data_IF_896394739353
#
_entry.id   IF_896394739353
#
_cell.length_a   1.000
_cell.length_b   1.000
_cell.length_c   1.000
_cell.angle_alpha   90.00
_cell.angle_beta   90.00
_cell.angle_gamma   90.00
#
_symmetry.space_group_name_H-M   'P 1'
#
loop_
_entity.id
_entity.type
_entity.pdbx_description
1 polymer ?
#
# COMPACT_ATOMS: atom_id res chain seq x y z
N UNK A 1 14.91 -16.67 -13.04
CA UNK A 1 15.54 -15.39 -13.03
C UNK A 1 16.96 -15.27 -12.87
N UNK A 2 17.62 -14.46 -13.70
CA UNK A 2 18.81 -13.88 -13.53
C UNK A 2 19.02 -13.30 -12.50
N UNK A 3 19.68 -13.89 -11.29
CA UNK A 3 19.93 -13.59 -9.80
C UNK A 3 21.51 -12.68 -10.35
N UNK A 4 21.44 -11.32 -9.87
CA UNK A 4 22.35 -10.51 -9.70
C UNK A 4 22.97 -10.07 -8.42
N UNK A 5 22.74 -10.80 -6.74
CA UNK A 5 23.38 -11.31 -5.74
C UNK A 5 24.56 -11.30 -5.83
N UNK A 6 25.25 -12.18 -6.55
CA UNK A 6 26.42 -13.51 -7.34
C UNK A 6 26.32 -14.18 -5.48
N UNK A 7 25.26 -14.39 -5.34
CA UNK A 7 25.38 -15.48 -4.18
C UNK A 7 23.81 -16.41 -4.98
N UNK A 8 24.15 -17.71 -4.83
CA UNK A 8 22.75 -18.38 -4.72
C UNK A 8 21.65 -18.12 -3.91
N UNK A 9 20.24 -18.13 -4.37
CA UNK A 9 18.85 -17.67 -3.41
C UNK A 9 18.88 -16.61 -2.81
N UNK A 10 20.03 -15.80 -2.74
CA UNK A 10 19.79 -14.15 -1.87
C UNK A 10 19.13 -13.12 -3.15
N UNK A 11 18.19 -12.46 -2.44
CA UNK A 11 17.53 -11.99 -3.30
C UNK A 11 18.31 -10.49 -3.63
N UNK A 12 18.45 -9.47 -4.88
CA UNK A 12 19.29 -8.96 -4.67
C UNK A 12 19.12 -7.44 -4.05
N UNK A 13 17.83 -7.40 -4.04
CA UNK A 13 17.53 -5.84 -3.36
C UNK A 13 17.40 -5.86 -1.85
N UNK A 14 16.25 -7.22 -1.63
CA UNK A 14 15.97 -7.19 0.14
C UNK A 14 17.17 -7.60 0.81
N UNK A 15 18.34 -8.53 0.03
CA UNK A 15 19.10 -9.49 0.96
C UNK A 15 18.32 -10.13 1.24
N UNK A 16 17.65 -10.93 1.13
CA UNK A 16 16.74 -12.03 1.94
C UNK A 16 17.16 -13.26 1.08
N UNK A 17 16.30 -14.66 1.86
CA UNK A 17 16.20 -15.80 1.28
C UNK A 17 15.08 -16.47 1.09
N UNK A 18 15.12 -17.47 0.50
CA UNK A 18 13.52 -17.98 0.87
C UNK A 18 13.51 -18.59 2.12
N UNK A 19 12.33 -18.38 2.90
CA UNK A 19 11.89 -18.88 4.05
C UNK A 19 12.07 -17.75 5.11
N UNK A 20 13.39 -16.98 4.83
CA UNK A 20 13.68 -15.60 5.88
C UNK A 20 12.01 -14.86 6.07
N UNK A 21 10.92 -14.50 5.37
CA UNK A 21 10.11 -14.21 5.56
C UNK A 21 8.87 -15.05 5.32
N UNK A 22 7.75 -14.38 6.18
CA UNK A 22 6.35 -14.99 6.13
C UNK A 22 5.77 -15.11 5.32
N UNK A 23 4.77 -15.69 5.06
CA UNK A 23 3.53 -16.05 3.71
C UNK A 23 2.77 -14.14 3.88
N UNK A 24 2.70 -13.64 5.00
CA UNK A 24 1.49 -12.33 5.26
C UNK A 24 2.59 -11.40 5.37
N UNK A 25 2.82 -10.22 4.69
CA UNK A 25 3.87 -9.19 4.30
C UNK A 25 3.24 -7.91 4.29
N UNK A 26 3.22 -7.02 5.52
CA UNK A 26 3.16 -5.65 5.60
C UNK A 26 4.11 -4.78 4.62
N UNK A 27 3.21 -3.65 3.67
CA UNK A 27 4.03 -3.10 2.91
C UNK A 27 4.37 -1.65 3.18
N UNK A 28 4.82 -1.02 4.44
CA UNK A 28 4.44 0.67 4.46
C UNK A 28 5.96 1.01 3.19
N UNK A 29 5.56 2.60 2.65
CA UNK A 29 6.46 3.27 1.95
C UNK A 29 7.99 3.75 2.74
N UNK A 30 7.86 3.91 4.10
CA UNK A 30 8.62 4.72 5.17
C UNK A 30 9.53 3.52 5.97
N UNK A 31 10.46 3.28 5.33
CA UNK A 31 11.57 2.67 6.28
C UNK A 31 11.26 2.41 7.69
N UNK A 32 10.86 4.04 8.25
CA UNK A 32 10.45 4.00 10.08
C UNK A 32 9.28 3.30 10.66
N UNK A 33 8.82 3.01 9.13
CA UNK A 33 7.42 2.44 9.71
C UNK A 33 7.14 0.94 10.28
N UNK A 34 8.35 0.77 9.53
CA UNK A 34 8.74 -1.15 9.78
C UNK A 34 8.90 -1.57 11.33
N UNK A 35 9.35 -0.61 12.12
CA UNK A 35 10.01 -0.89 13.15
C UNK A 35 8.30 -0.51 14.44
N UNK A 36 7.60 0.27 13.72
CA UNK A 36 6.65 0.86 14.51
C UNK A 36 5.44 -0.85 14.42
N UNK A 37 5.41 -1.35 12.88
CA UNK A 37 4.94 -2.17 12.76
C UNK A 37 5.61 -3.64 13.43
N UNK A 38 6.57 -4.05 13.26
CA UNK A 38 7.20 -4.82 13.76
C UNK A 38 7.33 -5.21 15.36
N UNK A 39 6.55 -3.63 15.71
CA UNK A 39 6.60 -3.73 17.49
C UNK A 39 5.23 -4.44 17.97
N UNK A 40 4.32 -5.01 17.19
CA UNK A 40 3.57 -5.70 16.76
C UNK A 40 3.67 -7.36 16.88
N UNK A 41 4.95 -7.53 16.82
CA UNK A 41 5.96 -9.05 16.30
C UNK A 41 6.33 -10.00 17.41
N UNK A 42 5.93 -11.04 17.94
CA UNK A 42 6.89 -11.42 18.51
C UNK A 42 8.64 -12.00 17.82
N UNK A 43 9.47 -11.62 18.69
CA UNK A 43 11.01 -11.73 18.41
C UNK A 43 11.30 -11.23 16.82
N UNK A 44 11.20 -10.04 16.28
CA UNK A 44 11.56 -8.99 15.32
C UNK A 44 12.91 -9.40 14.83
N UNK A 45 13.26 -10.48 13.64
CA UNK A 45 14.91 -10.47 13.01
C UNK A 45 14.47 -8.96 12.00
N UNK A 46 15.27 -8.38 11.68
CA UNK A 46 15.89 -7.44 10.71
C UNK A 46 16.91 -7.65 9.60
N UNK A 47 16.70 -7.71 8.81
CA UNK A 47 17.63 -7.56 7.40
C UNK A 47 17.43 -5.60 6.63
N UNK A 48 18.17 -5.22 6.29
CA UNK A 48 18.35 -4.05 6.09
C UNK A 48 19.24 -3.92 4.68
N UNK A 49 18.24 -3.34 3.49
CA UNK A 49 19.51 -3.15 2.21
C UNK A 49 18.70 -1.68 1.35
N UNK A 50 19.48 -0.86 1.27
CA UNK A 50 19.04 0.22 0.26
C UNK A 50 17.63 0.99 1.20
N UNK A 51 16.91 1.23 0.93
CA UNK A 51 15.59 1.67 1.26
C UNK A 51 14.76 0.71 1.62
N UNK A 52 15.07 -0.50 1.76
CA UNK A 52 13.95 -2.05 1.74
C UNK A 52 14.99 -2.48 3.26
N UNK A 53 13.47 -2.38 4.57
CA UNK A 53 14.06 -2.59 5.76
C UNK A 53 12.72 -3.82 5.84
N UNK A 54 13.56 -4.79 6.13
CA UNK A 54 12.32 -6.10 6.57
C UNK A 54 12.78 -6.45 7.81
N UNK A 55 11.31 -6.58 8.68
CA UNK A 55 11.64 -6.85 9.58
C UNK A 55 10.26 -8.54 9.28
N UNK A 56 10.72 -9.45 10.28
CA UNK A 56 10.18 -10.69 10.34
C UNK A 56 10.30 -11.20 11.71
N UNK A 57 8.62 -11.77 12.32
CA UNK A 57 8.68 -12.35 13.66
C UNK A 57 7.74 -13.23 13.61
N UNK A 58 6.69 -13.71 15.08
CA UNK A 58 5.28 -13.93 14.72
C UNK A 58 3.83 -13.35 15.00
N UNK A 59 3.18 -13.33 14.90
CA UNK A 59 2.01 -12.59 15.05
C UNK A 59 0.96 -14.11 15.27
N UNK A 60 0.44 -14.14 16.71
CA UNK A 60 -0.74 -15.39 16.80
C UNK A 60 -0.09 -16.96 16.48
N UNK A 61 1.34 -16.94 16.60
CA UNK A 61 1.75 -18.27 16.23
C UNK A 61 2.37 -18.20 14.98
N UNK A 62 2.10 -17.19 14.28
CA UNK A 62 2.19 -17.39 12.41
C UNK A 62 3.56 -16.33 12.21
N UNK A 63 4.52 -17.10 10.86
CA UNK A 63 5.29 -16.23 10.48
C UNK A 63 4.81 -15.18 9.66
N UNK A 64 5.09 -13.94 10.10
CA UNK A 64 4.75 -13.17 9.38
C UNK A 64 5.72 -11.90 9.03
N UNK A 65 6.06 -10.69 8.24
CA UNK A 65 6.79 -9.73 7.34
C UNK A 65 6.23 -8.30 7.45
N UNK A 66 6.96 -7.53 7.63
CA UNK A 66 7.18 -6.26 7.13
C UNK A 66 8.08 -5.28 6.88
N UNK A 67 8.08 -5.22 5.40
CA UNK A 67 9.06 -4.48 4.50
C UNK A 67 8.88 -3.63 3.50
N UNK A 68 9.71 -1.98 4.00
CA UNK A 68 9.36 -0.79 3.50
C UNK A 68 9.38 -1.12 1.66
N UNK A 69 8.72 -0.48 1.04
CA UNK A 69 8.90 -0.09 -0.34
C UNK A 69 9.47 0.92 -1.00
N UNK A 70 10.00 2.08 0.14
CA UNK A 70 10.40 3.18 -0.56
C UNK A 70 9.14 3.80 -1.69
N UNK A 71 9.41 4.78 -2.19
CA UNK A 71 7.97 5.89 -2.73
C UNK A 71 7.91 5.01 -4.49
N UNK A 72 6.64 4.36 -4.59
CA UNK A 72 6.61 4.93 -5.92
C UNK A 72 6.39 3.34 -6.63
N UNK A 73 5.94 3.01 -7.58
CA UNK A 73 5.46 1.65 -8.57
C UNK A 73 6.85 0.66 -8.44
N UNK A 74 7.80 1.54 -9.14
CA UNK A 74 8.79 0.83 -9.51
C UNK A 74 9.54 0.04 -8.28
N UNK A 75 9.92 0.56 -7.13
CA UNK A 75 10.54 0.41 -5.82
C UNK A 75 9.40 -0.71 -5.05
N UNK A 76 8.60 -0.40 -5.13
CA UNK A 76 6.98 -1.35 -4.31
C UNK A 76 7.30 -2.73 -5.22
N UNK A 77 7.02 -2.70 -6.69
CA UNK A 77 7.16 -4.08 -7.43
C UNK A 77 8.31 -4.61 -7.07
N UNK A 78 9.69 -3.96 -7.20
CA UNK A 78 10.55 -5.07 -6.91
C UNK A 78 10.90 -5.73 -5.46
N UNK A 79 10.00 -4.67 -4.36
CA UNK A 79 10.11 -5.56 -2.95
C UNK A 79 8.99 -6.71 -3.26
N UNK A 80 7.78 -6.26 -3.47
CA UNK A 80 7.42 -7.63 -3.95
C UNK A 80 7.17 -8.54 -4.84
N UNK A 81 8.08 -8.78 -5.76
CA UNK A 81 8.83 -9.77 -6.51
C UNK A 81 9.90 -10.08 -5.89
N UNK A 82 10.55 -9.61 -5.14
CA UNK A 82 11.33 -10.49 -4.70
C UNK A 82 11.06 -11.05 -3.43
N UNK A 83 10.05 -10.47 -2.35
CA UNK A 83 8.75 -11.12 -1.33
C UNK A 83 8.51 -12.59 -1.61
N UNK A 84 8.08 -12.46 -3.09
CA UNK A 84 7.17 -13.70 -3.28
C UNK A 84 8.38 -14.70 -4.15
N UNK A 85 9.42 -14.37 -4.52
CA UNK A 85 10.31 -15.33 -4.70
C UNK A 85 10.76 -15.93 -3.25
N UNK A 86 10.26 -15.12 -2.16
CA UNK A 86 10.89 -15.86 -0.69
C UNK A 86 9.79 -16.27 -0.15
N UNK A 87 8.69 -16.27 -0.53
CA UNK A 87 7.58 -17.23 -0.38
C UNK A 87 6.66 -16.70 0.44
N UNK A 88 6.15 -15.55 0.17
CA UNK A 88 5.10 -14.31 0.32
C UNK A 88 4.50 -14.42 -0.92
N UNK A 89 2.74 -14.74 0.07
CA UNK A 89 1.58 -14.81 -0.80
C UNK A 89 0.72 -13.41 -0.57
N UNK A 90 0.49 -13.00 0.77
CA UNK A 90 -0.30 -11.92 0.94
C UNK A 90 0.05 -10.90 1.61
N UNK A 91 -0.26 -9.88 0.60
CA UNK A 91 0.14 -8.45 1.18
C UNK A 91 -0.96 -7.31 1.60
N UNK A 92 -0.57 -6.80 2.27
CA UNK A 92 -1.10 -5.31 3.45
C UNK A 92 -0.38 -4.25 2.91
N UNK A 93 -0.64 -3.35 1.96
CA UNK A 93 -0.06 -2.17 2.01
C UNK A 93 -0.71 -1.15 2.98
N UNK A 94 -0.04 -0.35 4.00
CA UNK A 94 -0.15 0.41 4.78
C UNK A 94 0.71 2.08 4.43
N UNK A 95 -0.14 2.74 4.10
CA UNK A 95 -0.09 3.99 3.72
C UNK A 95 -0.30 5.53 4.27
N UNK A 96 -0.04 6.06 3.48
CA UNK A 96 -0.61 7.42 3.61
C UNK A 96 -1.19 7.97 2.85
N UNK A 97 -2.09 8.96 2.60
CA UNK A 97 -2.71 9.49 1.19
C UNK A 97 -3.44 11.08 1.18
N UNK A 98 -3.59 11.47 0.59
CA UNK A 98 -4.69 12.53 0.63
C UNK A 98 -6.22 12.27 -0.08
N UNK A 99 -6.59 12.94 1.00
CA UNK A 99 -8.08 12.70 0.82
C UNK A 99 -8.44 13.47 -0.32
N UNK A 100 -9.51 13.13 -1.08
CA UNK A 100 -10.17 13.61 -2.64
C UNK A 100 -11.53 13.93 -2.72
N UNK A 101 -12.79 12.42 -1.84
CA UNK A 101 -13.79 12.92 -1.81
C UNK A 101 -13.90 13.90 -0.89
N UNK A 102 -14.99 14.64 -0.64
CA UNK A 102 -15.53 15.96 0.41
C UNK A 102 -15.85 14.96 1.68
N UNK A 103 -16.43 13.80 1.85
CA UNK A 103 -16.76 12.73 2.72
C UNK A 103 -15.59 12.48 3.84
N UNK A 104 -14.36 12.65 3.17
CA UNK A 104 -13.22 12.19 3.23
C UNK A 104 -12.16 12.74 4.24
N UNK A 105 -11.71 13.03 5.32
CA UNK A 105 -11.12 14.08 6.25
C UNK A 105 -9.58 13.62 6.88
N UNK A 106 -8.93 14.26 7.10
CA UNK A 106 -7.51 13.88 8.00
C UNK A 106 -7.82 12.81 8.62
N UNK A 107 -6.97 12.05 9.20
CA UNK A 107 -7.28 10.89 10.04
C UNK A 107 -8.35 9.83 10.00
N UNK A 108 -9.14 9.75 9.17
CA UNK A 108 -9.83 8.53 8.43
C UNK A 108 -9.09 7.47 7.76
N UNK A 109 -9.63 6.37 7.80
CA UNK A 109 -8.78 5.40 7.08
C UNK A 109 -9.55 5.07 5.83
N UNK A 110 -8.78 5.10 4.31
CA UNK A 110 -9.37 4.54 3.58
C UNK A 110 -8.75 2.91 2.90
N UNK A 111 -10.08 2.31 2.58
CA UNK A 111 -9.49 1.00 2.22
C UNK A 111 -9.52 0.97 0.57
N UNK A 112 -8.59 0.75 -0.01
CA UNK A 112 -8.78 0.54 -1.28
C UNK A 112 -9.32 -0.27 -1.84
N UNK A 113 -10.57 -0.25 -3.29
CA UNK A 113 -11.22 -1.77 -3.42
C UNK A 113 -10.32 -1.82 -5.10
N UNK A 114 -10.08 -0.50 -5.61
CA UNK A 114 -9.07 -0.77 -6.79
C UNK A 114 -8.47 0.92 -6.60
N UNK A 115 -7.23 0.57 -7.98
CA UNK A 115 -6.86 1.79 -8.00
C UNK A 115 -6.58 2.31 -9.80
N UNK A 116 -6.56 4.11 -9.93
CA UNK A 116 -6.34 4.41 -10.86
C UNK A 116 -5.17 4.19 -11.27
N UNK A 117 -4.74 3.59 -12.47
CA UNK A 117 -3.52 3.18 -13.03
C UNK A 117 -3.02 4.36 -14.06
N UNK A 118 -2.73 5.60 -13.20
CA UNK A 118 -2.10 6.74 -13.44
C UNK A 118 -0.45 6.63 -13.25
N UNK A 119 -0.09 5.80 -14.00
CA UNK A 119 1.43 5.45 -12.97
C UNK A 119 2.27 4.49 -14.29
N UNK A 120 3.44 4.27 -14.41
CA UNK A 120 4.18 3.97 -15.44
C UNK A 120 4.21 1.96 -14.97
N UNK A 121 4.53 1.74 -13.68
CA UNK A 121 4.92 0.65 -13.66
C UNK A 121 3.70 -0.62 -13.69
N UNK A 122 2.48 -0.30 -13.46
CA UNK A 122 1.77 -1.48 -14.01
C UNK A 122 1.46 -2.02 -15.53
N UNK A 123 1.34 -0.53 -15.92
CA UNK A 123 1.38 -0.48 -17.91
C UNK A 123 2.80 -1.33 -18.13
N UNK A 124 3.85 -2.08 -17.46
CA UNK A 124 4.96 -3.14 -18.15
C UNK A 124 4.63 -4.49 -17.45
N UNK A 125 3.84 -4.33 -16.65
CA UNK A 125 3.00 -5.72 -16.23
C UNK A 125 1.46 -6.15 -16.90
N UNK A 126 0.33 -5.73 -17.14
CA UNK A 126 -0.79 -5.32 -17.51
C UNK A 126 -0.67 -4.27 -18.78
N UNK A 127 -1.68 -4.96 -19.64
CA UNK A 127 -2.64 -4.14 -20.68
C UNK A 127 -3.53 -3.39 -19.91
N UNK A 128 -3.11 -1.73 -20.41
CA UNK A 128 -3.81 -0.91 -19.08
C UNK A 128 -5.46 -0.67 -19.12
N UNK A 129 -6.32 -1.61 -20.06
CA UNK A 129 -7.25 -2.20 -20.27
C UNK A 129 -7.26 -3.22 -19.06
N UNK A 130 -6.82 -3.76 -18.80
CA UNK A 130 -6.83 -4.52 -17.35
C UNK A 130 -7.20 -4.08 -16.09
N UNK A 131 -8.40 -4.19 -15.10
CA UNK A 131 -8.23 -3.09 -14.18
C UNK A 131 -7.18 -3.47 -12.49
N UNK A 132 -6.80 -2.73 -12.29
CA UNK A 132 -5.82 -2.69 -10.84
C UNK A 132 -7.21 -3.01 -9.71
N UNK A 133 -7.24 -4.16 -9.50
CA UNK A 133 -8.80 -4.34 -8.39
C UNK A 133 -8.05 -5.00 -7.01
N UNK A 134 -7.99 -4.35 -6.19
CA UNK A 134 -7.79 -5.65 -4.19
C UNK A 134 -8.01 -6.75 -4.79
N UNK A 135 -7.55 -7.66 -3.65
CA UNK A 135 -8.57 -8.47 -3.87
C UNK A 135 -9.08 -8.62 -2.83
N UNK A 136 -9.97 -9.56 -2.74
CA UNK A 136 -11.32 -9.40 -1.90
C UNK A 136 -11.64 -9.45 -0.38
N UNK A 137 -10.89 -11.02 -0.74
CA UNK A 137 -11.05 -11.35 0.78
C UNK A 137 -9.88 -10.32 1.77
N UNK A 138 -8.41 -9.52 1.07
CA UNK A 138 -7.80 -8.94 1.78
C UNK A 138 -8.04 -7.55 1.99
N UNK A 139 -9.52 -6.75 0.91
CA UNK A 139 -9.98 -5.89 1.28
C UNK A 139 -11.46 -6.13 2.50
N UNK A 140 -11.85 -6.90 2.46
CA UNK A 140 -12.78 -7.32 3.40
C UNK A 140 -12.48 -7.32 4.93
N UNK A 141 -10.95 -8.38 5.53
CA UNK A 141 -10.51 -8.46 5.94
C UNK A 141 -9.87 -6.64 6.93
N UNK A 142 -9.57 -5.76 6.02
CA UNK A 142 -9.12 -4.62 6.45
C UNK A 142 -10.54 -3.92 6.53
N UNK A 143 -11.40 -3.67 6.10
CA UNK A 143 -13.21 -2.84 6.33
C UNK A 143 -13.58 -3.90 7.64
N UNK A 144 -13.59 -4.61 7.69
CA UNK A 144 -13.54 -5.79 9.39
C UNK A 144 -12.80 -5.30 10.28
N UNK A 145 -11.12 -5.00 10.14
CA UNK A 145 -10.51 -4.62 11.31
C UNK A 145 -10.94 -3.00 11.25
N UNK A 146 -10.70 -2.83 10.42
CA UNK A 146 -11.68 -0.62 10.64
C UNK A 146 -12.48 -0.99 11.84
N UNK A 147 -13.79 -1.48 11.18
CA UNK A 147 -15.08 -1.71 11.59
C UNK A 147 -14.41 -2.18 13.30
N UNK A 148 -13.74 -3.47 13.44
CA UNK A 148 -13.62 -3.82 15.35
C UNK A 148 -12.89 -2.89 15.95
N UNK A 149 -12.09 -2.00 15.29
CA UNK A 149 -11.42 -0.94 16.01
C UNK A 149 -11.94 0.33 16.26
N UNK A 150 -13.01 0.86 15.82
CA UNK A 150 -14.10 1.83 15.88
C UNK A 150 -13.44 2.89 14.99
N UNK A 151 -13.08 2.84 13.86
CA UNK A 151 -12.12 3.72 12.97
C UNK A 151 -13.23 4.35 12.10
N UNK A 152 -13.29 5.60 11.68
CA UNK A 152 -14.23 5.93 10.92
C UNK A 152 -13.36 5.95 9.24
N UNK A 153 -14.03 4.98 8.74
CA UNK A 153 -13.42 4.44 7.51
C UNK A 153 -14.07 4.56 5.99
N UNK A 154 -13.53 4.67 5.00
CA UNK A 154 -13.88 4.71 3.57
C UNK A 154 -13.26 3.41 2.78
N UNK A 155 -14.13 2.99 1.88
CA UNK A 155 -14.09 2.11 0.84
C UNK A 155 -13.90 2.61 -0.50
N UNK A 156 -13.19 2.39 -1.98
CA UNK A 156 -13.37 2.83 -3.02
C UNK A 156 -12.16 3.03 -3.59
N UNK A 157 -12.66 3.35 -4.46
CA UNK A 157 -11.15 3.54 -5.29
C UNK A 157 -10.19 4.62 -5.45
N UNK A 158 -9.19 4.59 -5.34
CA UNK A 158 -8.00 5.03 -5.19
C UNK A 158 -7.36 5.79 -6.36
N UNK A 159 -6.76 7.24 -6.43
CA UNK A 159 -5.95 7.46 -7.18
C UNK A 159 -4.18 7.08 -7.53
N UNK A 160 -3.42 6.21 -7.87
CA UNK A 160 -2.30 5.85 -8.35
C UNK A 160 -1.30 6.83 -9.28
N UNK A 161 -0.61 7.69 -8.77
CA UNK A 161 0.17 8.28 -9.84
C UNK A 161 1.65 8.65 -9.22
N UNK A 162 2.62 8.75 -10.56
CA UNK A 162 4.29 8.85 -10.21
C UNK A 162 4.26 9.86 -9.66
N UNK A 163 3.78 11.56 -10.06
CA UNK A 163 3.98 12.49 -9.49
C UNK A 163 3.42 13.29 -8.40
N UNK A 164 4.60 12.93 -7.65
CA UNK A 164 3.40 13.83 -6.21
C UNK A 164 3.41 15.56 -6.83
N UNK A 165 3.91 16.14 -7.24
CA UNK A 165 4.25 17.72 -7.54
C UNK A 165 3.28 17.68 -8.87
N UNK A 166 2.75 16.69 -9.10
CA UNK A 166 1.95 17.44 -10.57
C UNK A 166 0.65 17.26 -10.09
N UNK A 167 0.04 16.49 -8.98
CA UNK A 167 -0.83 16.76 -7.83
C UNK A 167 -1.15 17.61 -7.27
N UNK A 168 -0.13 18.38 -6.51
CA UNK A 168 0.00 19.37 -5.54
C UNK A 168 0.08 20.73 -6.32
N UNK A 169 0.72 20.56 -7.47
CA UNK A 169 1.12 21.78 -8.31
C UNK A 169 0.89 21.76 -9.29
N UNK A 170 -0.05 21.53 -10.18
CA UNK A 170 -0.22 21.32 -11.30
C UNK A 170 0.02 22.39 -12.55
N UNK A 171 -0.51 23.54 -12.22
CA UNK A 171 0.18 24.73 -12.95
C UNK A 171 1.51 25.00 -13.21
N UNK A 172 2.09 24.18 -12.86
CA UNK A 172 3.70 24.60 -12.85
C UNK A 172 4.35 23.74 -13.82
N UNK A 173 3.27 22.75 -14.05
CA UNK A 173 3.50 21.20 -15.09
C UNK A 173 3.02 21.72 -16.45
N UNK A 174 4.08 21.61 -17.06
CA UNK A 174 3.78 21.91 -18.72
C UNK A 174 2.48 20.52 -19.14
N UNK A 175 2.37 19.65 -18.75
CA UNK A 175 0.75 19.02 -18.69
C UNK A 175 -0.10 19.55 -17.95
N UNK A 176 -0.38 20.60 -16.72
CA UNK A 176 -0.99 21.03 -16.23
C UNK A 176 -2.66 20.81 -16.65
N UNK A 177 -2.72 21.30 -17.46
CA UNK A 177 -4.26 21.35 -18.18
C UNK A 177 -4.92 19.68 -18.29
N UNK A 178 -3.94 18.97 -18.28
CA UNK A 178 -4.44 17.61 -18.95
C UNK A 178 -4.69 16.70 -17.12
N UNK A 179 -3.48 17.44 -16.52
CA UNK A 179 -3.70 16.80 -14.80
C UNK A 179 -5.07 17.51 -14.26
N UNK A 180 -5.33 18.62 -14.20
CA UNK A 180 -6.63 18.77 -13.80
C UNK A 180 -8.05 18.68 -14.46
N UNK A 181 -7.43 18.04 -15.85
CA UNK A 181 -9.22 17.57 -16.00
C UNK A 181 -9.20 16.11 -15.63
N UNK A 182 -8.11 15.43 -15.69
CA UNK A 182 -8.09 13.97 -15.32
C UNK A 182 -8.62 14.16 -13.89
N UNK A 183 -7.93 14.88 -12.86
CA UNK A 183 -8.73 15.08 -11.29
C UNK A 183 -9.76 15.73 -11.17
N UNK A 184 -10.36 16.48 -12.34
CA UNK A 184 -11.58 16.75 -11.96
C UNK A 184 -12.53 15.16 -12.70
N UNK A 185 -12.19 14.71 -13.21
CA UNK A 185 -12.69 13.36 -13.89
C UNK A 185 -12.74 12.22 -12.61
N UNK A 186 -12.02 12.05 -11.79
CA UNK A 186 -11.93 11.08 -10.52
C UNK A 186 -12.44 11.78 -9.79
N UNK A 187 -12.75 13.20 -9.57
CA UNK A 187 -13.51 13.19 -8.59
C UNK A 187 -15.09 13.21 -8.80
N UNK A 188 -15.54 13.53 -9.92
CA UNK A 188 -16.65 13.19 -10.37
C UNK A 188 -17.54 11.79 -10.20
N UNK A 189 -16.01 10.66 -10.48
CA UNK A 189 -16.50 9.62 -10.28
C UNK A 189 -16.50 9.10 -8.79
N UNK A 190 -16.13 9.80 -8.03
CA UNK A 190 -15.52 9.42 -6.59
C UNK A 190 -14.46 8.78 -5.98
N UNK A 191 -13.69 8.87 -6.95
CA UNK A 191 -12.50 8.74 -5.98
C UNK A 191 -12.27 8.97 -4.42
N UNK A 192 -11.82 8.65 -3.58
CA UNK A 192 -11.85 8.50 -2.66
C UNK A 192 -10.19 9.25 -1.83
N UNK A 193 -8.93 9.21 -2.32
CA UNK A 193 -8.20 9.63 -2.30
C UNK A 193 -7.04 9.03 -3.20
N UNK A 194 -5.63 9.96 -2.69
CA UNK A 194 -4.93 9.61 -4.24
C UNK A 194 -3.20 9.43 -3.13
N UNK A 195 -2.68 7.64 -3.45
CA UNK A 195 -1.48 7.58 -3.60
C UNK A 195 -0.82 7.57 -4.23
N UNK A 196 0.68 6.59 -4.24
CA UNK A 196 1.50 6.54 -5.33
C UNK A 196 2.12 5.05 -5.36
N UNK A 197 1.42 3.74 -5.04
CA UNK A 197 2.07 2.64 -5.45
C UNK A 197 0.87 1.15 -5.65
N UNK A 198 -0.51 1.19 -4.99
CA UNK A 198 -1.37 0.47 -5.07
C UNK A 198 -1.92 0.04 -6.22
N UNK A 199 -1.47 0.46 -7.62
CA UNK A 199 -2.16 0.03 -9.02
C UNK A 199 -1.34 -0.77 -9.07
N UNK A 200 0.64 -0.84 -9.28
CA UNK A 200 1.75 -0.97 -9.54
C UNK A 200 1.84 -2.80 -8.71
N UNK A 201 1.04 -2.56 -7.47
CA UNK A 201 0.82 -3.81 -6.59
C UNK A 201 -0.41 -4.50 -6.52
N UNK A 202 -1.53 -4.11 -7.14
CA UNK A 202 -3.23 -4.56 -7.47
C UNK A 202 -2.15 -5.30 -8.71
N UNK A 203 -1.32 -4.86 -9.63
CA UNK A 203 -1.07 -5.52 -11.07
C UNK A 203 -0.04 -6.58 -10.27
N UNK A 204 1.04 -6.01 -10.13
CA UNK A 204 1.75 -7.66 -10.04
C UNK A 204 1.20 -8.29 -9.05
N UNK A 205 0.34 -8.32 -8.08
CA UNK A 205 -0.54 -9.60 -7.12
C UNK A 205 -1.01 -10.26 -7.90
N UNK A 206 -1.94 -9.39 -9.56
CA UNK A 206 -2.62 -10.39 -10.03
C UNK A 206 -1.57 -11.20 -10.79
N UNK A 207 -0.52 -10.74 -11.50
CA UNK A 207 -0.01 -11.17 -12.43
C UNK A 207 0.71 -12.55 -11.66
N UNK A 208 1.26 -12.30 -10.39
CA UNK A 208 1.68 -13.57 -9.76
C UNK A 208 0.70 -14.53 -9.12
N UNK A 209 -0.46 -14.00 -8.82
CA UNK A 209 -1.70 -14.86 -8.69
C UNK A 209 -1.40 -14.78 -7.15
N UNK A 210 -0.74 -13.94 -6.02
CA UNK A 210 -0.96 -13.88 -4.67
C UNK A 210 -1.84 -12.42 -4.51
N UNK A 211 -2.22 -12.76 -3.36
CA UNK A 211 -3.34 -11.70 -2.88
C UNK A 211 -2.79 -10.29 -1.92
N UNK A 212 -3.25 -8.68 -2.50
CA UNK A 212 -2.87 -7.86 -2.33
C UNK A 212 -3.74 -6.71 -1.60
N UNK A 213 -4.13 -6.07 -0.73
CA UNK A 213 -5.13 -5.43 -0.33
C UNK A 213 -4.39 -3.57 0.11
N UNK A 214 -4.82 -2.70 0.37
CA UNK A 214 -4.00 -1.26 1.17
C UNK A 214 -5.16 -0.64 1.61
N UNK A 215 -4.08 -0.21 3.11
CA UNK A 215 -5.04 0.88 3.69
C UNK A 215 -4.38 1.66 3.75
N UNK A 216 -4.70 2.94 3.95
CA UNK A 216 -4.16 4.49 4.25
C UNK A 216 -4.31 5.49 5.29
N UNK A 217 -3.66 6.23 6.47
CA UNK A 217 -4.20 7.51 6.95
C UNK A 217 -4.42 8.43 6.15
N UNK A 218 -5.30 9.12 6.37
CA UNK A 218 -5.62 10.25 5.17
C UNK A 218 -5.01 11.29 6.06
N UNK A 219 -4.06 11.99 5.23
CA UNK A 219 -3.13 13.23 6.02
C UNK A 219 -4.02 14.37 6.50
N UNK A 220 -5.09 14.67 5.03
CA UNK A 220 -5.62 15.92 4.81
C UNK A 220 -5.98 15.80 3.74
N UNK A 221 -6.97 16.83 3.07
CA UNK A 221 -8.26 16.22 1.74
C UNK A 221 -7.82 18.45 1.18
N UNK A 222 -6.93 18.39 0.28
CA UNK A 222 -6.65 19.78 -0.56
C UNK A 222 -8.38 19.93 -0.97
N UNK A 223 -9.49 18.89 -1.78
CA UNK A 223 -10.34 19.74 -2.29
C UNK A 223 -11.35 20.65 -1.12
N UNK A 224 -11.10 19.85 0.07
CA UNK A 224 -11.93 20.31 1.42
C UNK A 224 -11.15 22.03 1.69
N UNK A 225 -9.95 22.11 1.16
CA UNK A 225 -9.09 23.61 1.65
C UNK A 225 -9.59 24.75 0.24
N UNK A 226 -9.79 23.91 -0.71
CA UNK A 226 -10.51 24.61 -2.32
C UNK A 226 -11.31 25.24 -1.65
N UNK A 227 -12.20 24.64 -1.17
CA UNK A 227 -14.29 24.79 -0.87
C UNK A 227 -14.25 25.66 0.43
N UNK A 228 -12.99 25.73 1.06
CA UNK A 228 -13.34 26.57 2.29
C UNK A 228 -13.37 25.80 3.17
N UNK A 229 -14.05 24.13 3.44
CA UNK A 229 -14.27 23.43 4.60
C UNK A 229 -13.29 23.28 5.71
N UNK A 230 -13.41 22.94 6.75
CA UNK A 230 -12.43 22.54 7.71
C UNK A 230 -11.23 21.03 7.03
N UNK A 231 -10.53 21.39 7.14
CA UNK A 231 -9.47 20.32 7.37
C UNK A 231 -8.28 20.25 8.28
N UNK A 232 -8.93 18.55 8.78
CA UNK A 232 -8.01 18.18 9.58
C UNK A 232 -6.31 17.60 8.94
N UNK A 233 -5.39 18.16 9.68
CA UNK A 233 -4.02 17.48 9.49
C UNK A 233 -3.73 16.60 10.10
N UNK A 234 -3.09 15.15 10.01
CA UNK A 234 -2.63 14.21 10.96
C UNK A 234 -1.37 13.93 10.18
N UNK A 235 -0.56 12.95 10.85
CA UNK A 235 0.70 12.19 10.67
C UNK A 235 0.86 11.25 11.33
N UNK A 236 -0.10 10.96 12.23
CA UNK A 236 -0.31 9.83 12.98
C UNK A 236 -1.13 8.56 12.43
N UNK A 237 -0.15 7.86 11.60
CA UNK A 237 0.17 6.59 11.20
C UNK A 237 -0.29 5.54 12.02
N UNK A 238 -0.38 5.16 13.26
CA UNK A 238 -0.81 4.52 14.29
C UNK A 238 -2.39 3.47 13.77
N UNK A 239 -3.21 4.32 13.89
CA UNK A 239 -4.51 4.10 13.13
C UNK A 239 -4.70 2.76 12.05
N UNK A 240 -3.66 3.84 10.89
CA UNK A 240 -3.68 2.46 9.95
C UNK A 240 -3.05 1.04 10.06
N UNK A 241 -1.84 0.91 11.30
CA UNK A 241 -0.62 0.48 11.67
C UNK A 241 -1.98 -0.41 12.50
N UNK A 242 -2.50 0.09 13.02
CA UNK A 242 -3.51 -1.18 14.00
C UNK A 242 -4.61 -1.80 12.98
N UNK A 243 -5.58 -1.05 11.88
CA UNK A 243 -5.67 -1.95 10.95
C UNK A 243 -5.24 -2.94 10.33
N UNK A 244 -4.02 -2.58 9.70
CA UNK A 244 -3.11 -4.14 8.80
C UNK A 244 -3.17 -5.01 10.14
N UNK A 245 -2.58 -4.45 11.31
CA UNK A 245 -2.40 -5.65 11.95
C UNK A 245 -3.80 -6.50 12.52
N UNK A 246 -4.77 -6.18 12.82
CA UNK A 246 -5.83 -6.59 12.94
C UNK A 246 -6.63 -7.10 11.67
N UNK A 247 -6.72 -6.47 10.29
CA UNK A 247 -6.41 -7.51 9.17
C UNK A 247 -5.83 -8.37 8.72
N UNK A 248 -4.65 -8.64 9.48
CA UNK A 248 -4.02 -9.71 9.35
C UNK A 248 -3.90 -11.07 10.09
N UNK A 249 -4.50 -10.53 11.68
CA UNK A 249 -4.82 -11.66 12.58
C UNK A 249 -6.16 -12.14 11.90
N UNK A 250 -7.45 -11.27 11.17
CA UNK A 250 -8.42 -11.84 10.41
C UNK A 250 -7.95 -12.83 9.61
N UNK A 251 -7.02 -12.55 8.64
CA UNK A 251 -6.71 -13.37 7.92
C UNK A 251 -5.99 -14.32 7.95
N UNK A 252 -5.48 -14.36 9.01
CA UNK A 252 -4.23 -15.91 9.43
C UNK A 252 -5.32 -16.99 10.06
N UNK A 253 -6.74 -16.38 11.15
CA UNK A 253 -7.76 -17.00 11.22
C UNK A 253 -8.13 -17.18 10.53
N UNK A 254 -8.72 -16.95 9.03
CA UNK A 254 -9.83 -17.31 7.72
C UNK A 254 -8.96 -18.48 7.18
N UNK A 255 -7.45 -18.83 7.04
CA UNK A 255 -7.04 -19.28 6.37
C UNK A 255 -6.48 -20.47 7.34
N UNK A 256 -6.77 -20.88 8.48
CA UNK A 256 -6.19 -22.13 9.02
C UNK A 256 -7.77 -22.58 9.03
N UNK A 257 -8.87 -22.60 8.63
CA UNK A 257 -10.22 -23.20 8.33
C UNK A 257 -9.95 -23.90 7.42
#
# INVERSE_FOLDING_TARGET
MQNYSGEEGLQYHLQIRKGDVGRYVILPGDPKRCKKIAAYFENPVVAESWEFVTYTGTLDGVKVSVTSTGIGGPSASIAMEELIQCGADTFIRVGTCGGMALDVEGGDIVVATGAIRAEGTSKEYAPIEFPAVADLTVTNALVQAAKNLGKKWHAGVVQCKDSFYGQHDPEQMPVGDELLKKWDAWMKLGCKASEMESAALFIVASARGVRAGSDFLVMGNQERVKRGMENHITHDTEGAIQVAIEALRILIREDQK
#
